data_IF_746398877411
#
_entry.id   IF_746398877411
#
_cell.length_a   1.000
_cell.length_b   1.000
_cell.length_c   1.000
_cell.angle_alpha   90.00
_cell.angle_beta   90.00
_cell.angle_gamma   90.00
#
_symmetry.space_group_name_H-M   'P 1'
#
loop_
_entity.id
_entity.type
_entity.pdbx_description
1 polymer ?
#
# COMPACT_ATOMS: atom_id res chain seq x y z
N UNK A 1 -17.18 2.58 6.41
CA UNK A 1 -16.35 2.89 5.09
C UNK A 1 -16.02 4.21 4.79
N UNK A 2 -15.29 4.40 5.89
CA UNK A 2 -14.43 5.90 4.99
C UNK A 2 -12.80 5.40 4.79
N UNK A 3 -12.54 4.14 5.14
CA UNK A 3 -11.26 4.02 5.24
C UNK A 3 -10.82 3.15 3.33
N UNK A 4 -12.09 2.54 2.87
CA UNK A 4 -11.46 2.22 1.14
C UNK A 4 -11.21 3.85 0.53
N UNK A 5 -11.64 4.60 0.64
CA UNK A 5 -11.52 5.53 -0.10
C UNK A 5 -9.97 6.19 0.34
N UNK A 6 -9.56 5.69 1.53
CA UNK A 6 -8.24 6.37 1.66
C UNK A 6 -7.34 5.56 1.15
N UNK A 7 -7.50 4.44 1.33
CA UNK A 7 -6.63 3.12 1.23
C UNK A 7 -6.76 3.23 -0.27
N UNK A 8 -7.86 3.36 -1.09
CA UNK A 8 -7.60 3.92 -3.12
C UNK A 8 -6.39 5.15 -3.22
N UNK A 9 -6.83 5.95 -2.32
CA UNK A 9 -5.64 7.12 -2.63
C UNK A 9 -4.21 6.74 -2.65
N UNK A 10 -4.22 6.24 -1.54
CA UNK A 10 -2.44 5.53 -1.16
C UNK A 10 -2.23 4.56 -2.03
N UNK A 11 -2.94 3.46 -2.77
CA UNK A 11 -2.85 2.42 -3.10
C UNK A 11 -2.34 3.20 -5.08
N UNK A 12 -2.91 4.69 -5.22
CA UNK A 12 -2.96 5.08 -6.56
C UNK A 12 -2.26 5.64 -6.59
N UNK A 13 -1.25 6.18 -5.40
CA UNK A 13 -0.44 7.00 -5.49
C UNK A 13 1.30 6.62 -5.57
N UNK A 14 1.18 4.89 -5.81
CA UNK A 14 1.93 3.81 -5.65
C UNK A 14 2.22 3.02 -6.99
N UNK A 15 3.21 3.04 -7.38
CA UNK A 15 3.79 2.06 -8.42
C UNK A 15 3.90 0.16 -8.74
N UNK A 16 4.01 0.14 -7.15
CA UNK A 16 4.84 -1.16 -6.74
C UNK A 16 3.23 -1.50 -5.95
N UNK A 17 1.82 -1.03 -5.99
CA UNK A 17 1.13 -1.94 -5.69
C UNK A 17 0.01 -1.88 -6.46
N UNK A 18 -1.22 -2.88 -6.15
CA UNK A 18 -2.00 -3.02 -6.98
C UNK A 18 -3.32 -3.72 -6.14
N UNK A 19 -4.60 -2.28 -5.85
CA UNK A 19 -5.93 -3.05 -5.51
C UNK A 19 -6.88 -3.38 -6.02
N UNK A 20 -7.34 -4.72 -5.57
CA UNK A 20 -8.30 -5.27 -6.71
C UNK A 20 -9.54 -5.04 -5.45
N UNK A 21 -11.08 -5.47 -5.98
CA UNK A 21 -11.83 -5.25 -5.37
C UNK A 21 -12.82 -6.31 -5.76
N UNK A 22 -13.30 -7.41 -5.49
CA UNK A 22 -14.29 -8.50 -5.84
C UNK A 22 -14.85 -9.19 -4.78
N UNK A 23 -16.00 -9.50 -5.08
CA UNK A 23 -16.76 -9.89 -3.99
C UNK A 23 -17.48 -9.40 -2.79
N UNK A 24 -17.17 -8.18 -2.47
CA UNK A 24 -17.21 -7.49 -0.77
C UNK A 24 -15.31 -7.54 -0.36
N UNK A 25 -14.74 -8.32 -0.83
CA UNK A 25 -13.10 -7.99 -0.23
C UNK A 25 -11.96 -7.13 -1.40
N UNK A 26 -11.36 -6.53 -0.34
CA UNK A 26 -10.17 -5.68 -0.93
C UNK A 26 -8.73 -6.51 -1.05
N UNK A 27 -8.35 -6.46 -1.89
CA UNK A 27 -6.98 -7.21 -1.84
C UNK A 27 -5.91 -6.15 -2.60
N UNK A 28 -5.11 -5.92 -1.72
CA UNK A 28 -3.86 -5.22 -1.82
C UNK A 28 -2.42 -5.99 -2.15
N UNK A 29 -1.66 -6.10 -3.66
CA UNK A 29 -0.71 -6.43 -3.77
C UNK A 29 0.07 -5.76 -3.47
N UNK A 30 1.14 -5.92 -3.24
CA UNK A 30 2.53 -4.83 -2.55
C UNK A 30 4.04 -5.95 -3.67
N UNK A 31 4.57 -4.81 -4.52
CA UNK A 31 5.72 -5.39 -5.11
C UNK A 31 5.49 -6.35 -6.24
N UNK A 32 6.38 -7.41 -6.87
CA UNK A 32 6.33 -7.19 -8.42
C UNK A 32 6.87 -8.76 -8.52
N UNK A 33 6.57 -9.91 -9.57
CA UNK A 33 7.02 -11.06 -9.39
C UNK A 33 7.12 -11.96 -8.47
N UNK A 34 7.80 -13.20 -7.99
CA UNK A 34 7.84 -13.96 -6.84
C UNK A 34 7.75 -12.98 -5.69
N UNK A 35 8.22 -11.95 -4.89
CA UNK A 35 8.45 -11.33 -4.01
C UNK A 35 6.83 -10.67 -4.05
N UNK A 36 6.17 -10.79 -4.54
CA UNK A 36 4.65 -9.88 -4.16
C UNK A 36 3.97 -10.87 -2.87
N UNK A 37 3.87 -10.46 -2.29
CA UNK A 37 3.03 -10.25 -1.14
C UNK A 37 1.53 -9.50 -1.24
N UNK A 38 0.37 -10.19 -0.63
CA UNK A 38 -0.57 -9.99 -0.77
C UNK A 38 -1.21 -9.67 1.12
N UNK A 39 -2.54 -8.15 0.88
CA UNK A 39 -3.20 -8.08 1.87
C UNK A 39 -4.47 -8.13 1.62
N UNK A 40 -5.44 -8.72 2.44
CA UNK A 40 -6.98 -8.59 2.20
C UNK A 40 -7.34 -7.99 3.74
N UNK A 41 -8.74 -7.80 3.08
CA UNK A 41 -9.37 -7.17 4.33
C UNK A 41 -11.01 -6.98 3.50
N UNK A 42 -12.08 -7.35 4.41
CA UNK A 42 -13.37 -7.12 4.18
C UNK A 42 -13.35 -5.04 3.34
N UNK A 43 -14.53 -4.99 2.91
CA UNK A 43 -14.25 -3.69 2.32
C UNK A 43 -15.69 -2.80 2.93
N UNK A 44 -15.61 -3.02 4.25
CA UNK A 44 -16.61 -2.30 4.83
C UNK A 44 -15.97 -2.33 6.48
N UNK A 45 -14.76 -3.04 6.14
CA UNK A 45 -14.06 -3.20 7.82
C UNK A 45 -12.82 -2.41 7.82
N UNK A 46 -13.38 -1.33 8.53
CA UNK A 46 -12.15 0.08 8.32
C UNK A 46 -11.09 -0.30 9.30
N UNK A 47 -11.39 -1.26 10.63
CA UNK A 47 -9.99 -1.21 11.14
C UNK A 47 -8.90 -2.51 10.83
N UNK A 48 -9.49 -2.88 10.27
CA UNK A 48 -8.39 -3.95 9.10
C UNK A 48 -7.55 -2.72 8.12
N UNK A 49 -8.72 -1.85 6.93
CA UNK A 49 -8.12 -1.21 6.31
C UNK A 49 -7.21 -0.27 6.91
N UNK A 50 -7.70 0.70 8.05
CA UNK A 50 -6.60 1.43 8.75
C UNK A 50 -5.07 0.58 8.97
N UNK A 51 -5.10 -0.80 9.06
CA UNK A 51 -3.91 -1.69 9.53
C UNK A 51 -3.37 -1.66 8.30
N UNK A 52 -3.94 -1.96 6.97
CA UNK A 52 -3.09 -1.78 5.50
C UNK A 52 -2.54 -0.58 5.60
N UNK A 53 -3.39 0.44 5.51
CA UNK A 53 -3.01 1.64 5.14
C UNK A 53 -1.56 1.97 5.80
N UNK A 54 -1.83 1.83 7.48
CA UNK A 54 -0.24 2.08 8.43
C UNK A 54 0.86 0.98 7.63
N UNK A 55 0.58 -0.30 7.52
CA UNK A 55 1.92 -0.61 6.75
C UNK A 55 2.24 -0.06 5.58
N UNK A 56 1.54 0.14 4.52
CA UNK A 56 1.84 1.37 3.52
C UNK A 56 2.28 2.39 3.56
N UNK A 57 2.09 3.18 4.32
CA UNK A 57 2.82 4.45 4.91
C UNK A 57 3.73 4.19 6.15
N UNK A 58 3.81 3.54 6.73
CA UNK A 58 5.11 4.05 8.07
C UNK A 58 5.50 2.03 8.15
N UNK A 59 4.79 0.98 7.78
CA UNK A 59 5.37 0.06 8.30
C UNK A 59 6.02 -1.22 7.44
N UNK A 60 5.84 -2.38 7.17
CA UNK A 60 6.81 -2.86 6.61
C UNK A 60 7.44 -2.67 5.38
N UNK A 61 5.80 -2.42 4.64
CA UNK A 61 5.55 -2.15 2.96
C UNK A 61 5.74 0.04 2.47
N UNK A 62 6.51 0.78 3.73
CA UNK A 62 7.12 1.78 3.70
C UNK A 62 7.54 2.10 2.07
N UNK A 63 7.85 2.59 1.69
CA UNK A 63 8.45 3.15 0.54
C UNK A 63 9.77 3.97 1.57
N UNK A 64 10.95 3.43 1.26
CA UNK A 64 12.70 3.72 1.87
C UNK A 64 12.58 4.25 0.99
N UNK A 65 12.69 5.98 0.86
CA UNK A 65 12.92 7.15 -0.10
C UNK A 65 14.80 6.44 0.28
N UNK A 66 15.10 6.29 -1.49
CA UNK A 66 16.64 6.31 -1.63
C UNK A 66 16.68 7.52 -1.82
N UNK A 67 17.15 8.20 -0.30
CA UNK A 67 17.70 9.51 -0.47
C UNK A 67 18.92 9.23 -1.85
N UNK A 68 18.81 10.46 -2.77
CA UNK A 68 19.72 10.43 -3.39
C UNK A 68 21.31 11.38 -3.36
N UNK A 69 21.93 10.18 -2.67
CA UNK A 69 23.09 10.53 -2.09
C UNK A 69 24.29 11.17 -3.47
N UNK A 70 23.44 12.40 -4.02
CA UNK A 70 24.39 13.06 -5.42
C UNK A 70 23.78 14.44 -4.75
N UNK A 71 24.22 15.89 -4.60
CA UNK A 71 26.12 15.97 -5.12
C UNK A 71 26.10 17.12 -3.48
N UNK A 72 27.37 17.52 -3.43
CA UNK A 72 28.05 18.14 -3.33
C UNK A 72 29.37 18.08 -3.25
N UNK A 73 30.21 17.14 -3.81
CA UNK A 73 31.62 17.38 -3.48
C UNK A 73 32.10 18.21 -4.60
N UNK A 74 32.42 19.54 -4.99
CA UNK A 74 33.40 20.23 -5.69
C UNK A 74 33.90 21.52 -4.95
#
# INVERSE_FOLDING_TARGET
>A
MKQLGNLSIVCAQRTDVLMQIYGGQVSVHVGEGPERTSLFAAWDDDEVMQRIIHELNFGRYAIKEKRNSKENVA
#
